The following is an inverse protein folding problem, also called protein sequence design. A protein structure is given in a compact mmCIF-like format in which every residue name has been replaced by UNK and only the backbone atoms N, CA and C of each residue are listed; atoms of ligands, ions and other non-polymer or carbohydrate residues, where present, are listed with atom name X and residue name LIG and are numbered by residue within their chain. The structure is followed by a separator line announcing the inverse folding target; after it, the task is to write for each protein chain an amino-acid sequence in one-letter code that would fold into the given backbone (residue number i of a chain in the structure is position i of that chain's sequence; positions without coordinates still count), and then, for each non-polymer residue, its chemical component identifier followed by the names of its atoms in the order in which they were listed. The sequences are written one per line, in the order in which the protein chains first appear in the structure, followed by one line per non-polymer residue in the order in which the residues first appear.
data_IF_778807887416
#
_entry.id   IF_778807887416
#
_cell.length_a   1.000
_cell.length_b   1.000
_cell.length_c   1.000
_cell.angle_alpha   90.00
_cell.angle_beta   90.00
_cell.angle_gamma   90.00
#
_symmetry.space_group_name_H-M   'P 1'
#
loop_
_entity.id
_entity.type
_entity.pdbx_description
1 polymer ?
#
# COMPACT_ATOMS: atom_id res chain seq x y z
N UNK A 1 9.86 -24.23 2.88
CA UNK A 1 9.46 -23.91 4.08
C UNK A 1 9.88 -23.02 5.23
N UNK A 2 9.18 -21.78 5.04
CA UNK A 2 9.51 -20.49 5.48
C UNK A 2 8.50 -20.21 6.64
N UNK A 3 8.25 -20.92 7.65
CA UNK A 3 6.95 -20.23 8.88
C UNK A 3 7.61 -18.87 10.14
N UNK A 4 7.52 -18.08 9.47
CA UNK A 4 7.81 -16.88 10.78
C UNK A 4 6.29 -16.13 10.65
N UNK A 5 5.20 -16.73 11.10
CA UNK A 5 4.19 -16.04 11.52
C UNK A 5 4.60 -15.35 12.70
N UNK A 6 4.68 -14.11 12.91
CA UNK A 6 4.66 -14.13 14.18
C UNK A 6 3.55 -13.94 14.82
N UNK A 7 3.59 -14.30 15.76
CA UNK A 7 2.92 -14.87 16.94
C UNK A 7 1.95 -13.73 17.23
N UNK A 8 0.84 -13.63 16.88
CA UNK A 8 -0.74 -12.73 17.94
C UNK A 8 -0.66 -12.89 18.69
N UNK A 9 0.03 -12.51 19.97
CA UNK A 9 -0.97 -12.98 21.35
C UNK A 9 -1.55 -12.34 21.66
N UNK A 10 -2.77 -13.00 21.73
CA UNK A 10 -4.00 -11.96 22.47
C UNK A 10 -3.54 -11.01 24.03
N UNK A 11 -4.22 -9.55 23.28
CA UNK A 11 -4.07 -8.66 24.40
C UNK A 11 -5.56 -7.78 24.86
N UNK A 12 -6.38 -8.30 26.12
CA UNK A 12 -7.74 -7.61 26.17
C UNK A 12 -7.53 -6.06 25.81
N UNK A 13 -7.68 -5.54 24.47
CA UNK A 13 -7.90 -4.08 24.68
C UNK A 13 -8.60 -4.39 23.24
N UNK A 14 -10.19 -3.67 23.69
CA UNK A 14 -10.92 -3.15 22.88
C UNK A 14 -11.31 -3.80 21.42
N UNK A 15 -12.63 -3.80 20.05
CA UNK A 15 -12.54 -3.92 18.95
C UNK A 15 -11.20 -3.71 18.05
N UNK A 16 -10.53 -4.68 17.52
CA UNK A 16 -9.21 -4.05 16.60
C UNK A 16 -10.74 -3.73 15.17
N UNK A 17 -10.23 -2.35 14.94
CA UNK A 17 -10.56 -1.85 13.61
C UNK A 17 -9.71 -1.19 12.89
N UNK A 18 -10.45 -2.30 11.32
CA UNK A 18 -9.45 -2.28 10.44
C UNK A 18 -9.65 -0.98 9.64
N UNK A 19 -8.77 -0.35 9.14
CA UNK A 19 -9.16 1.00 8.32
C UNK A 19 -9.15 2.41 8.90
N UNK A 20 -9.02 2.22 10.19
CA UNK A 20 -9.05 3.67 11.14
C UNK A 20 -7.65 4.23 10.87
N UNK A 21 -7.37 4.24 9.66
CA UNK A 21 -5.85 5.68 9.72
C UNK A 21 -6.59 6.56 9.49
N UNK A 22 -7.17 7.67 10.13
CA UNK A 22 -7.30 9.23 10.28
C UNK A 22 -6.34 9.61 8.89
N UNK A 23 -7.10 10.68 8.61
CA UNK A 23 -6.35 11.64 6.98
C UNK A 23 -5.64 12.56 7.66
N UNK A 24 -5.08 12.75 9.41
CA UNK A 24 -3.98 13.47 9.76
C UNK A 24 -2.90 12.83 10.04
N UNK A 25 -2.94 11.50 10.55
CA UNK A 25 -1.76 10.55 11.14
C UNK A 25 -1.68 9.50 9.65
N UNK A 26 -2.68 9.21 9.54
CA UNK A 26 -2.91 8.36 8.08
C UNK A 26 -1.58 8.16 7.35
N UNK A 27 -1.65 9.05 6.37
CA UNK A 27 -0.19 9.44 5.49
C UNK A 27 1.34 8.38 5.95
N UNK A 28 1.42 9.52 7.24
CA UNK A 28 2.99 9.35 7.67
C UNK A 28 3.01 8.18 8.72
N UNK A 29 1.88 7.32 8.80
CA UNK A 29 1.99 6.07 9.57
C UNK A 29 2.03 4.93 8.22
N UNK A 30 1.10 5.15 6.83
CA UNK A 30 1.67 4.60 6.10
C UNK A 30 2.92 3.87 5.36
N UNK A 31 3.86 5.34 5.11
CA UNK A 31 4.61 5.72 4.68
C UNK A 31 5.67 5.23 5.59
N UNK A 32 5.70 5.23 6.65
CA UNK A 32 6.45 4.84 8.29
C UNK A 32 6.25 3.29 7.81
N UNK A 33 5.36 2.61 7.27
CA UNK A 33 4.99 1.26 7.55
C UNK A 33 5.71 0.58 6.25
N UNK A 34 5.75 1.10 5.34
CA UNK A 34 6.27 1.04 4.06
C UNK A 34 7.80 1.60 4.50
N UNK A 35 8.31 1.85 4.61
CA UNK A 35 9.97 1.99 5.23
C UNK A 35 10.40 0.38 6.23
N UNK A 36 9.64 0.42 6.56
CA UNK A 36 10.00 -0.32 8.19
C UNK A 36 9.33 -2.18 7.31
N UNK A 37 8.86 -1.90 6.53
CA UNK A 37 8.59 -3.56 5.80
C UNK A 37 10.15 -3.40 4.78
N UNK A 38 10.38 -2.43 3.78
CA UNK A 38 11.50 -2.11 2.95
C UNK A 38 12.68 -2.65 3.61
N UNK A 39 12.60 -1.92 5.20
CA UNK A 39 14.06 -2.56 6.00
C UNK A 39 14.06 -4.23 6.28
N UNK A 40 12.99 -4.56 5.71
CA UNK A 40 12.85 -6.65 6.52
C UNK A 40 14.02 -6.74 5.03
N UNK A 41 14.90 -7.89 5.28
CA UNK A 41 15.84 -8.37 4.86
C UNK A 41 14.86 -9.23 3.73
N UNK A 42 15.50 -9.75 2.47
CA UNK A 42 14.74 -10.43 1.30
C UNK A 42 15.43 -11.97 1.59
N UNK A 43 14.81 -12.48 1.63
CA UNK A 43 14.94 -14.23 1.54
C UNK A 43 16.23 -14.63 1.16
N UNK A 44 16.87 -15.29 1.45
CA UNK A 44 17.63 -15.79 0.55
C UNK A 44 17.68 -16.38 -0.83
N UNK A 45 18.64 -16.10 -1.87
CA UNK A 45 18.51 -15.85 -3.13
C UNK A 45 17.92 -15.21 -4.11
N UNK A 46 16.93 -14.05 -3.13
CA UNK A 46 16.37 -12.89 -4.07
C UNK A 46 18.05 -12.02 -4.56
N UNK A 47 17.19 -11.22 -5.57
CA UNK A 47 18.12 -10.34 -6.39
C UNK A 47 18.95 -9.55 -5.40
N UNK A 48 20.01 -8.37 -5.96
CA UNK A 48 20.70 -7.72 -5.37
C UNK A 48 19.58 -6.55 -5.52
N UNK A 49 19.70 -5.82 -4.01
CA UNK A 49 19.16 -4.41 -3.97
C UNK A 49 17.16 -4.47 -3.70
N UNK A 50 16.93 -5.51 -3.49
CA UNK A 50 15.52 -5.92 -3.38
C UNK A 50 15.43 -6.07 -2.04
N UNK A 51 14.35 -5.38 -1.52
CA UNK A 51 13.44 -5.52 -0.14
C UNK A 51 12.24 -6.47 -0.15
N UNK A 52 11.96 -7.01 0.42
CA UNK A 52 10.36 -7.33 1.14
C UNK A 52 9.65 -6.07 0.90
N UNK A 53 8.73 -6.26 -0.28
CA UNK A 53 7.69 -5.49 -0.67
C UNK A 53 6.35 -6.30 -0.48
N UNK A 54 5.40 -5.37 -0.73
CA UNK A 54 3.84 -5.99 0.29
C UNK A 54 3.08 -6.30 -0.81
N UNK A 55 2.93 -5.57 -1.93
CA UNK A 55 2.44 -5.01 -3.23
C UNK A 55 0.96 -4.30 -3.20
N UNK A 56 0.47 -4.56 -1.78
CA UNK A 56 -1.16 -4.39 -1.39
C UNK A 56 -1.47 -3.29 -0.29
N UNK A 57 -0.02 -2.51 -0.07
CA UNK A 57 -0.55 -1.78 1.50
C UNK A 57 -0.90 -0.58 0.92
N UNK A 58 -2.10 -0.56 1.66
CA UNK A 58 -2.95 0.49 1.72
C UNK A 58 -4.02 0.54 3.07
N UNK A 59 -4.91 1.95 3.70
CA UNK A 59 -5.06 2.13 5.08
C UNK A 59 -5.72 0.46 5.28
N UNK A 60 -6.69 -0.01 4.35
CA UNK A 60 -7.65 -1.26 5.10
C UNK A 60 -6.51 -2.21 5.21
N UNK A 61 -5.30 -2.40 5.06
CA UNK A 61 -4.66 -3.68 5.60
C UNK A 61 -3.94 -3.11 6.61
N UNK A 62 -3.93 -2.64 7.66
CA UNK A 62 -3.53 -2.14 8.43
C UNK A 62 -4.47 -1.69 9.90
N UNK A 63 -4.32 -2.61 10.78
CA UNK A 63 -5.26 -2.74 11.90
C UNK A 63 -4.55 -2.03 13.28
N UNK A 64 -5.07 -0.55 13.57
CA UNK A 64 -4.27 -0.03 14.96
C UNK A 64 -4.79 -1.29 15.95
N UNK A 65 -3.47 -1.29 16.71
CA UNK A 65 -3.50 -1.84 18.06
C UNK A 65 -3.18 -1.31 19.13
N UNK A 66 -3.70 -1.54 20.48
CA UNK A 66 -3.32 -0.84 21.62
C UNK A 66 -1.52 -0.80 21.68
N UNK A 67 -0.78 -1.65 20.84
CA UNK A 67 0.63 -1.58 20.49
C UNK A 67 0.96 -1.02 19.22
N UNK A 68 0.35 -0.48 18.29
CA UNK A 68 0.63 0.16 17.37
C UNK A 68 -0.29 -0.56 16.39
N UNK A 69 0.28 0.03 14.87
CA UNK A 69 -0.16 -0.69 13.97
C UNK A 69 0.46 -1.74 13.50
N UNK A 70 -0.74 -2.81 12.86
CA UNK A 70 -0.12 -4.03 12.11
C UNK A 70 -0.58 -4.57 10.58
N UNK A 71 0.44 -4.49 10.18
CA UNK A 71 -0.02 -4.92 8.49
C UNK A 71 -0.41 -6.06 8.67
N UNK A 72 -0.96 -6.54 7.59
CA UNK A 72 -2.10 -7.68 7.54
C UNK A 72 -2.33 -8.00 6.02
N UNK A 73 -2.53 -9.11 5.19
CA UNK A 73 -2.59 -9.09 3.79
C UNK A 73 -1.44 -9.56 3.42
N UNK A 74 -0.35 -9.98 3.89
CA UNK A 74 0.54 -10.54 3.02
C UNK A 74 0.93 -11.76 1.64
N UNK A 75 -0.67 -11.52 0.69
CA UNK A 75 -0.73 -12.84 0.00
C UNK A 75 0.46 -12.39 -1.47
N UNK A 76 0.32 -10.70 -1.24
CA UNK A 76 1.47 -10.29 -2.51
C UNK A 76 2.78 -10.02 -2.32
N UNK A 77 3.03 -10.29 -0.99
CA UNK A 77 4.61 -10.12 -0.58
C UNK A 77 5.80 -10.20 -1.62
N UNK A 78 6.63 -10.14 -2.13
CA UNK A 78 7.51 -11.22 -2.54
C UNK A 78 8.92 -10.01 -2.60
N UNK A 79 9.74 -10.08 -2.86
CA UNK A 79 11.02 -9.76 -2.98
C UNK A 79 11.23 -8.60 -4.30
N UNK A 80 11.26 -7.43 -4.64
CA UNK A 80 11.26 -6.85 -5.16
C UNK A 80 11.99 -5.00 -5.17
N UNK A 81 12.38 -4.31 -6.10
CA UNK A 81 12.45 -2.96 -5.71
C UNK A 81 11.87 -2.10 -4.86
N UNK A 82 11.83 -1.35 -3.68
CA UNK A 82 11.03 -0.95 -2.30
C UNK A 82 10.01 0.36 -3.56
N UNK A 83 10.47 1.14 -4.42
CA UNK A 83 9.93 1.69 -5.28
C UNK A 83 8.68 1.47 -6.00
N UNK A 84 8.64 0.24 -6.12
CA UNK A 84 7.40 -0.44 -6.99
C UNK A 84 5.72 -0.71 -5.50
N UNK A 85 6.43 -1.23 -4.54
CA UNK A 85 5.52 -0.97 -3.23
C UNK A 85 5.15 0.31 -3.28
N UNK A 86 6.14 1.42 -3.04
CA UNK A 86 5.32 2.54 -3.01
C UNK A 86 4.68 3.26 -3.92
N UNK A 87 4.90 2.53 -5.30
CA UNK A 87 4.30 3.16 -6.29
C UNK A 87 2.65 2.28 -6.39
N UNK A 88 2.57 1.33 -5.95
CA UNK A 88 1.18 0.31 -5.32
C UNK A 88 0.59 1.34 -4.63
N UNK A 89 1.16 1.11 -3.27
CA UNK A 89 0.38 1.85 -2.51
C UNK A 89 -0.36 3.57 -2.88
N UNK A 90 0.42 4.24 -3.86
CA UNK A 90 -0.17 5.48 -4.42
C UNK A 90 -1.07 5.29 -5.31
N UNK A 91 -1.20 4.09 -6.32
CA UNK A 91 -2.04 3.53 -7.05
C UNK A 91 -3.37 3.22 -6.59
N UNK A 92 -3.39 2.60 -5.19
CA UNK A 92 -4.24 1.95 -5.00
C UNK A 92 -5.72 3.11 -4.57
N UNK A 93 -4.35 4.65 -3.78
CA UNK A 93 -4.88 5.38 -2.92
C UNK A 93 -5.65 6.25 -4.56
N UNK A 94 -4.57 6.56 -5.28
CA UNK A 94 -5.49 7.37 -6.25
C UNK A 94 -6.76 6.94 -7.21
N UNK A 95 -6.54 5.38 -7.26
CA UNK A 95 -8.14 4.79 -8.17
C UNK A 95 -8.98 4.76 -6.63
N UNK A 96 -9.16 5.17 -5.27
CA UNK A 96 -9.92 5.50 -4.32
C UNK A 96 -10.80 6.76 -4.87
N UNK A 97 -9.47 7.86 -5.06
CA UNK A 97 -9.37 9.39 -4.96
C UNK A 97 -10.39 9.59 -6.20
N UNK A 98 -10.20 9.15 -7.29
CA UNK A 98 -10.85 9.34 -9.07
C UNK A 98 -12.33 8.90 -8.97
N UNK A 99 -12.50 7.92 -7.82
CA UNK A 99 -13.44 6.84 -7.68
C UNK A 99 -13.74 5.99 -8.52
N UNK A 100 -12.58 4.82 -8.96
CA UNK A 100 -12.59 4.08 -10.14
C UNK A 100 -13.02 2.71 -8.91
N UNK A 101 -12.61 3.20 -8.04
CA UNK A 101 -13.00 2.30 -6.48
C UNK A 101 -14.28 2.61 -5.84
N UNK A 102 -15.22 1.92 -5.70
CA UNK A 102 -16.47 2.37 -4.70
C UNK A 102 -16.14 2.34 -3.55
N UNK A 103 -15.77 3.56 -2.75
CA UNK A 103 -15.45 3.38 -1.34
C UNK A 103 -15.90 4.44 -0.66
N UNK A 104 -16.89 4.15 0.63
CA UNK A 104 -16.93 5.44 1.73
C UNK A 104 -15.89 6.65 1.74
N UNK A 105 -14.90 6.86 1.58
CA UNK A 105 -13.27 7.05 2.02
C UNK A 105 -13.11 7.91 0.57
N UNK A 106 -13.69 8.07 -0.62
CA UNK A 106 -13.31 8.48 -1.85
C UNK A 106 -13.16 10.04 -1.31
N UNK A 107 -14.19 10.18 -0.56
CA UNK A 107 -14.22 12.00 -0.54
C UNK A 107 -12.66 12.31 0.11
N UNK A 108 -12.07 11.78 0.89
CA UNK A 108 -10.87 11.85 1.70
C UNK A 108 -9.64 11.19 0.76
N UNK A 109 -10.19 10.43 0.00
CA UNK A 109 -8.85 9.47 -0.34
C UNK A 109 -7.54 10.48 -1.44
N UNK A 110 -8.30 11.83 -1.92
CA UNK A 110 -7.65 12.29 -2.60
C UNK A 110 -6.48 13.49 -2.09
N UNK A 111 -6.77 13.91 -0.35
CA UNK A 111 -6.13 14.54 0.56
C UNK A 111 -5.09 13.33 0.88
N UNK A 112 -5.68 12.14 1.49
CA UNK A 112 -4.57 11.60 1.89
C UNK A 112 -3.51 10.88 0.96
N UNK A 113 -4.11 11.09 -0.26
CA UNK A 113 -2.77 10.77 -1.53
C UNK A 113 -2.04 11.93 -1.37
N UNK A 114 -2.15 13.21 -1.53
CA UNK A 114 -1.39 14.31 -1.66
C UNK A 114 -0.60 14.57 -0.38
N UNK A 115 -1.30 14.05 0.75
CA UNK A 115 -0.12 14.15 1.79
C UNK A 115 0.56 12.63 2.01
N UNK A 116 0.22 11.85 1.31
CA UNK A 116 1.19 10.71 1.16
C UNK A 116 2.80 10.59 0.44
N UNK A 117 1.94 11.47 -0.77
CA UNK A 117 2.96 11.47 -1.70
C UNK A 117 4.52 12.09 -1.18
N UNK A 118 4.67 12.98 -0.56
CA UNK A 118 5.98 13.45 -0.03
C UNK A 118 6.24 12.76 0.69
N UNK A 119 5.86 12.10 1.71
CA UNK A 119 6.10 11.12 2.82
C UNK A 119 6.64 9.45 2.34
N UNK A 120 6.51 9.27 1.15
CA UNK A 120 6.77 7.94 0.37
C UNK A 120 8.10 7.54 0.11
N UNK A 121 8.35 6.41 0.92
CA UNK A 121 9.30 5.74 0.83
C UNK A 121 9.87 5.95 -0.73
N UNK A 122 11.52 6.37 -0.91
CA UNK A 122 12.11 6.57 -2.56
C UNK A 122 11.12 7.13 -3.10
N UNK A 123 10.56 6.99 -4.31
CA UNK A 123 10.17 7.41 -5.43
C UNK A 123 8.69 6.81 -6.06
N UNK A 124 7.99 7.20 -6.07
CA UNK A 124 6.70 6.17 -6.13
C UNK A 124 6.42 6.47 -7.49
N UNK A 125 7.09 7.76 -8.16
CA UNK A 125 6.71 7.41 -9.67
C UNK A 125 7.59 7.00 -10.77
N UNK A 126 8.64 6.31 -9.83
CA UNK A 126 9.80 5.65 -10.89
C UNK A 126 9.41 4.18 -11.47
N UNK A 127 8.55 3.74 -10.63
CA UNK A 127 8.02 2.22 -10.89
C UNK A 127 6.21 2.42 -11.30
N UNK A 128 5.69 3.31 -11.53
CA UNK A 128 4.32 3.54 -11.69
C UNK A 128 3.63 2.79 -12.86
N UNK A 129 4.48 2.47 -14.23
CA UNK A 129 4.09 2.11 -15.16
C UNK A 129 4.14 0.76 -14.94
N UNK A 130 4.92 -0.07 -14.08
CA UNK A 130 5.10 -1.70 -13.62
C UNK A 130 3.95 -2.02 -12.70
N UNK A 131 3.49 -0.96 -11.90
CA UNK A 131 2.79 -0.70 -11.08
C UNK A 131 1.56 -1.42 -11.26
N UNK A 132 1.68 -0.28 -12.91
CA UNK A 132 -0.09 -0.32 -13.34
C UNK A 132 -0.04 -1.42 -14.01
N UNK A 133 1.25 -2.14 -14.97
CA UNK A 133 1.01 -3.31 -15.61
C UNK A 133 0.86 -4.56 -14.77
N UNK A 134 1.26 -4.78 -13.47
CA UNK A 134 0.72 -5.90 -12.67
C UNK A 134 -0.23 -5.58 -11.96
N UNK A 135 -0.73 -4.23 -11.74
CA UNK A 135 -2.10 -4.31 -11.06
C UNK A 135 -3.10 -4.46 -11.95
N UNK A 136 -2.81 -4.19 -13.61
CA UNK A 136 -4.17 -4.90 -14.58
C UNK A 136 -4.26 -6.03 -14.72
N UNK A 137 -3.11 -7.06 -14.18
CA UNK A 137 -3.32 -8.58 -13.90
C UNK A 137 -3.40 -9.43 -12.94
N UNK A 138 -4.03 -8.18 -11.90
CA UNK A 138 -4.94 -8.70 -10.69
C UNK A 138 -6.81 -9.27 -11.48
N UNK A 139 -6.72 -10.13 -10.67
CA UNK A 139 -7.97 -10.72 -11.09
C UNK A 139 -9.45 -10.54 -9.77
N UNK A 140 -8.66 -9.20 -9.10
CA UNK A 140 -9.86 -8.85 -8.42
C UNK A 140 -10.56 -8.20 -8.90
N UNK A 141 -10.22 -7.20 -10.03
CA UNK A 141 -10.06 -6.19 -10.61
C UNK A 141 -11.17 -6.05 -11.55
N UNK A 142 -12.24 -5.02 -11.53
CA UNK A 142 -13.00 -5.24 -12.78
C UNK A 142 -12.32 -4.77 -14.07
N UNK A 143 -12.98 -5.04 -15.58
CA UNK A 143 -12.40 -4.14 -16.40
C UNK A 143 -13.02 -2.81 -16.32
N UNK A 144 -13.88 -2.28 -15.62
CA UNK A 144 -14.05 -1.21 -15.64
C UNK A 144 -12.69 -0.26 -14.78
N UNK A 145 -12.57 -1.35 -13.39
CA UNK A 145 -11.09 -0.61 -12.80
C UNK A 145 -9.73 -0.57 -13.71
N UNK A 146 -9.79 -1.44 -14.01
CA UNK A 146 -8.60 -1.23 -15.62
C UNK A 146 -8.64 -0.52 -16.34
N UNK A 147 -9.62 -0.10 -16.97
CA UNK A 147 -9.77 0.88 -17.72
C UNK A 147 -9.25 2.00 -17.51
N UNK A 148 -9.49 2.30 -15.62
CA UNK A 148 -9.26 3.61 -15.24
C UNK A 148 -7.43 3.67 -14.64
N UNK A 149 -6.93 2.70 -14.68
CA UNK A 149 -5.63 2.71 -14.11
C UNK A 149 -4.74 3.82 -14.67
N UNK A 150 -4.88 4.48 -16.10
CA UNK A 150 -4.17 4.96 -16.73
C UNK A 150 -4.08 6.57 -15.85
N UNK A 151 -5.79 6.91 -15.85
CA UNK A 151 -6.36 8.24 -15.04
C UNK A 151 -5.41 8.03 -13.34
N UNK A 152 -5.69 6.89 -12.91
CA UNK A 152 -5.20 6.95 -11.38
C UNK A 152 -3.59 7.08 -10.99
N UNK A 153 -2.87 6.55 -12.22
CA UNK A 153 -1.02 6.96 -12.21
C UNK A 153 -1.31 8.09 -12.72
N UNK A 154 -1.95 9.20 -13.92
CA UNK A 154 -2.21 10.52 -14.19
C UNK A 154 -2.04 11.59 -12.38
N UNK A 155 -3.04 10.53 -12.47
CA UNK A 155 -3.25 11.51 -10.17
C UNK A 155 -2.16 11.18 -9.60
N UNK A 156 -1.48 10.50 -9.47
CA UNK A 156 -0.16 9.96 -8.93
C UNK A 156 0.99 11.26 -9.20
N UNK A 157 0.92 11.13 -10.76
CA UNK A 157 2.47 12.23 -11.48
C UNK A 157 1.56 14.09 -11.11
N UNK A 158 0.68 13.93 -10.85
CA UNK A 158 0.11 15.15 -10.88
C UNK A 158 -0.26 15.91 -12.09
N UNK A 159 -0.48 15.30 -12.93
CA UNK A 159 -1.08 15.37 -14.33
C UNK A 159 -2.59 15.71 -14.59
N UNK A 160 -2.95 16.92 -14.77
CA UNK A 160 -4.36 17.58 -15.10
C UNK A 160 -4.76 17.05 -16.17
#
# INVERSE_FOLDING_TARGET
MCTTVARVTESPAGPLVAGDLGIHDGPATLADLLRRVHELPAWAGAAPGTSVVHLDLHPENVILTGRGPIVIDWRNATAAQADLDAAFSALIIAQVAIGSIDHPLTPAAGAFLDAFLPLAPGDPTRLLDDAVAARSRQSTLSPSEIGMLAAAAARVRGDR
#
